data_IF_668447573795
#
_entry.id   IF_668447573795
#
_cell.length_a   1.000
_cell.length_b   1.000
_cell.length_c   1.000
_cell.angle_alpha   90.00
_cell.angle_beta   90.00
_cell.angle_gamma   90.00
#
_symmetry.space_group_name_H-M   'P 1'
#
loop_
_entity.id
_entity.type
_entity.pdbx_description
1 polymer ?
#
# COMPACT_ATOMS: atom_id res chain seq x y z
N UNK A 1 -22.63 3.54 -2.45
CA UNK A 1 -21.80 2.49 -1.92
C UNK A 1 -20.77 2.15 -3.19
N UNK A 2 -21.22 1.76 -4.12
CA UNK A 2 -20.01 1.16 -5.16
C UNK A 2 -18.81 2.32 -5.36
N UNK A 3 -19.67 3.51 -5.37
CA UNK A 3 -18.68 4.70 -5.44
C UNK A 3 -17.72 5.40 -4.41
N UNK A 4 -18.22 4.82 -3.31
CA UNK A 4 -17.34 4.89 -2.77
C UNK A 4 -15.76 3.59 -2.17
N UNK A 5 -16.35 2.66 -2.38
CA UNK A 5 -15.31 1.46 -2.65
C UNK A 5 -14.26 1.78 -3.62
N UNK A 6 -14.82 1.85 -4.87
CA UNK A 6 -13.71 2.64 -5.55
C UNK A 6 -13.28 3.80 -5.36
N UNK A 7 -13.81 4.70 -4.97
CA UNK A 7 -12.78 6.14 -4.12
C UNK A 7 -11.70 5.55 -3.69
N UNK A 8 -11.68 4.41 -2.64
CA UNK A 8 -11.28 3.97 -1.24
C UNK A 8 -10.37 2.97 -2.21
N UNK A 9 -10.38 2.43 -3.41
CA UNK A 9 -9.36 1.47 -4.09
C UNK A 9 -8.54 2.68 -4.29
N UNK A 10 -8.91 3.71 -5.30
CA UNK A 10 -7.84 4.62 -5.92
C UNK A 10 -7.18 5.31 -4.99
N UNK A 11 -7.89 5.90 -3.64
CA UNK A 11 -7.12 6.89 -2.53
C UNK A 11 -5.77 5.62 -2.38
N UNK A 12 -5.94 4.24 -1.96
CA UNK A 12 -5.25 3.31 -1.57
C UNK A 12 -4.28 3.27 -2.36
N UNK A 13 -4.67 3.05 -3.83
CA UNK A 13 -3.38 2.47 -4.98
C UNK A 13 -2.76 3.80 -5.11
N UNK A 14 -3.62 4.79 -4.76
CA UNK A 14 -2.92 6.61 -5.08
C UNK A 14 -1.42 6.60 -3.65
N UNK A 15 -1.84 5.98 -2.53
CA UNK A 15 -1.26 6.19 -1.47
C UNK A 15 0.37 5.39 -1.27
N UNK A 16 -0.20 3.65 -2.48
CA UNK A 16 1.00 3.06 -2.31
C UNK A 16 2.40 3.64 -3.62
N UNK A 17 1.35 3.77 -4.75
CA UNK A 17 2.74 4.44 -5.31
C UNK A 17 3.51 5.85 -4.96
N UNK A 18 3.04 6.35 -4.26
CA UNK A 18 3.73 7.66 -3.62
C UNK A 18 4.52 7.05 -2.41
N UNK A 19 4.23 5.69 -1.99
CA UNK A 19 5.06 5.51 -0.51
C UNK A 19 6.03 4.79 -1.66
N UNK A 20 5.85 4.05 -2.67
CA UNK A 20 6.95 2.74 -3.29
C UNK A 20 7.84 4.25 -3.58
N UNK A 21 7.28 5.36 -4.30
CA UNK A 21 8.15 6.41 -5.28
C UNK A 21 8.81 6.83 -3.98
N UNK A 22 8.76 7.51 -3.18
CA UNK A 22 9.61 7.71 -1.30
C UNK A 22 10.81 6.94 -1.44
N UNK A 23 10.03 5.08 -1.59
CA UNK A 23 10.97 4.60 -1.38
C UNK A 23 12.04 4.29 -2.08
N UNK A 24 12.09 4.46 -3.46
CA UNK A 24 13.11 4.34 -4.60
C UNK A 24 13.84 5.83 -4.43
N UNK A 25 13.69 7.16 -4.02
CA UNK A 25 14.31 8.16 -3.54
C UNK A 25 14.75 7.87 -2.38
N UNK A 26 14.44 7.54 -1.53
CA UNK A 26 15.11 7.03 0.07
C UNK A 26 16.85 5.91 -0.49
N UNK A 27 16.42 4.82 -0.97
CA UNK A 27 17.53 3.86 -1.65
C UNK A 27 18.28 5.02 -2.94
N UNK A 28 17.74 5.90 -3.21
CA UNK A 28 19.01 6.55 -3.64
C UNK A 28 19.85 7.91 -3.14
N UNK A 29 19.11 8.01 -1.41
CA UNK A 29 19.96 8.74 -0.81
C UNK A 29 20.87 7.51 -0.13
N UNK A 30 20.71 6.17 -0.46
CA UNK A 30 21.42 5.19 0.59
C UNK A 30 21.12 5.20 1.81
N UNK A 31 19.94 5.38 1.67
CA UNK A 31 18.89 4.78 3.12
C UNK A 31 17.89 3.53 2.67
N UNK A 32 19.02 2.37 2.87
CA UNK A 32 18.65 1.56 2.17
C UNK A 32 17.68 0.94 3.42
N UNK A 33 18.11 0.88 4.23
CA UNK A 33 16.93 0.78 5.43
C UNK A 33 15.59 1.06 5.28
N UNK A 34 15.82 2.17 5.22
CA UNK A 34 14.22 3.27 5.01
C UNK A 34 13.25 3.09 4.12
N UNK A 35 14.28 2.67 2.97
CA UNK A 35 13.50 2.10 1.41
C UNK A 35 13.11 0.51 1.80
N UNK A 36 13.48 -0.09 2.35
CA UNK A 36 13.11 -1.63 2.16
C UNK A 36 12.01 -1.13 3.08
N UNK A 37 11.72 -0.55 4.23
CA UNK A 37 10.41 -0.13 4.96
C UNK A 37 9.41 0.07 4.44
N UNK A 38 9.73 1.43 3.48
CA UNK A 38 8.42 2.07 2.95
C UNK A 38 7.73 0.72 1.66
N UNK A 39 8.82 -0.12 1.21
CA UNK A 39 8.19 -0.94 0.49
C UNK A 39 7.47 -1.99 1.14
N UNK A 40 7.70 -2.49 2.07
CA UNK A 40 6.87 -3.01 3.12
C UNK A 40 5.53 -2.38 3.56
N UNK A 41 5.61 -1.40 4.38
CA UNK A 41 4.56 -0.27 4.07
C UNK A 41 3.80 -0.40 2.98
N UNK A 42 4.30 -0.41 1.94
CA UNK A 42 3.37 -0.33 0.51
C UNK A 42 2.48 -1.57 0.09
N UNK A 43 3.08 -2.42 0.70
CA UNK A 43 2.58 -4.13 0.38
C UNK A 43 1.59 -4.41 1.31
N UNK A 44 2.02 -3.87 2.60
CA UNK A 44 0.53 -4.22 4.11
C UNK A 44 -0.31 -3.32 3.26
N UNK A 45 -0.04 -1.97 2.76
CA UNK A 45 -1.31 -0.91 2.72
C UNK A 45 -2.46 -1.49 1.87
N UNK A 46 -1.95 -2.49 0.78
CA UNK A 46 -2.97 -3.51 -0.02
C UNK A 46 -3.22 -4.44 0.05
N UNK A 47 -1.99 -5.71 1.09
CA UNK A 47 -2.92 -6.60 1.06
C UNK A 47 -3.72 -7.22 2.11
N UNK A 48 -3.37 -6.23 3.42
CA UNK A 48 -4.35 -6.39 5.00
C UNK A 48 -5.83 -6.05 4.56
N UNK A 49 -6.24 -4.75 4.08
CA UNK A 49 -7.53 -5.07 3.50
C UNK A 49 -8.11 -5.65 2.39
N UNK A 50 -7.27 -6.09 1.69
CA UNK A 50 -7.59 -7.57 0.82
C UNK A 50 -7.77 -8.63 1.51
N UNK A 51 -6.99 -9.28 2.31
CA UNK A 51 -6.88 -10.14 3.30
C UNK A 51 -8.28 -9.97 4.23
N UNK A 52 -8.91 -8.69 4.50
CA UNK A 52 -9.71 -8.86 5.95
C UNK A 52 -10.45 -8.87 5.12
N UNK A 53 -11.02 -8.56 3.26
CA UNK A 53 -12.01 -8.91 3.05
C UNK A 53 -12.50 -10.63 2.92
N UNK A 54 -11.30 -11.14 1.83
CA UNK A 54 -11.56 -12.41 1.61
C UNK A 54 -11.82 -13.14 2.95
N UNK A 55 -11.20 -12.82 4.12
CA UNK A 55 -11.05 -13.40 5.44
C UNK A 55 -12.62 -13.30 5.90
N UNK A 56 -13.05 -12.12 6.16
CA UNK A 56 -14.86 -12.02 6.06
C UNK A 56 -16.11 -12.85 4.95
N UNK A 57 -15.52 -13.16 3.76
CA UNK A 57 -16.34 -14.15 3.25
C UNK A 57 -16.08 -15.73 3.34
N UNK A 58 -14.91 -16.04 4.05
CA UNK A 58 -14.51 -17.27 4.21
C UNK A 58 -15.46 -17.93 5.67
N UNK A 59 -14.93 -16.06 6.63
CA UNK A 59 -15.85 -16.54 8.28
C UNK A 59 -16.87 -16.39 8.33
#
# INVERSE_FOLDING_TARGET
MIMIIALTIIFLVAVAIKTINYGRWSAGQGNWRGAIGLYVIALLLLALPAAVYIYNQVV
#
